data_IF_170372350131
#
_entry.id   IF_170372350131
#
_cell.length_a   1.000
_cell.length_b   1.000
_cell.length_c   1.000
_cell.angle_alpha   90.00
_cell.angle_beta   90.00
_cell.angle_gamma   90.00
#
_symmetry.space_group_name_H-M   'P 1'
#
loop_
_entity.id
_entity.type
_entity.pdbx_description
1 polymer ?
#
# COMPACT_ATOMS: atom_id res chain seq x y z
N UNK A 1 21.81 -6.72 9.58
CA UNK A 1 19.99 -6.23 10.16
C UNK A 1 19.95 -4.40 10.32
N UNK A 2 19.97 -3.98 8.85
CA UNK A 2 19.47 -2.63 8.84
C UNK A 2 17.83 -2.99 8.28
N UNK A 3 16.91 -2.45 9.64
CA UNK A 3 15.44 -1.94 9.00
C UNK A 3 15.93 -0.90 8.18
N UNK A 4 15.81 -0.61 6.87
CA UNK A 4 15.69 0.88 6.55
C UNK A 4 14.21 1.20 6.55
N UNK A 5 13.71 1.03 7.47
CA UNK A 5 12.41 2.09 7.68
C UNK A 5 12.59 2.99 6.50
N UNK A 6 12.55 3.13 4.78
CA UNK A 6 12.37 4.41 4.39
C UNK A 6 11.70 5.43 4.98
N UNK A 7 11.37 6.85 4.34
CA UNK A 7 11.06 8.03 5.27
C UNK A 7 9.26 7.74 5.22
N UNK A 8 9.01 6.45 6.46
CA UNK A 8 7.48 5.79 6.59
C UNK A 8 7.17 7.07 7.94
N UNK A 9 6.92 8.34 7.39
CA UNK A 9 6.27 9.18 8.50
C UNK A 9 4.94 8.68 8.81
N UNK A 10 4.98 7.67 9.32
CA UNK A 10 4.05 6.81 9.89
C UNK A 10 2.94 7.63 10.69
N UNK A 11 1.91 8.64 10.27
CA UNK A 11 0.96 9.03 10.41
C UNK A 11 1.18 8.87 12.26
N UNK A 12 1.23 9.61 13.12
CA UNK A 12 0.33 9.51 14.58
C UNK A 12 -1.40 9.43 15.08
N UNK A 13 -1.35 8.20 15.40
CA UNK A 13 -2.89 8.37 16.38
C UNK A 13 -3.32 10.03 16.46
N UNK A 14 -4.69 10.00 16.29
CA UNK A 14 -4.79 11.26 16.67
C UNK A 14 -5.91 11.17 18.21
N UNK A 15 -6.14 9.94 18.87
CA UNK A 15 -6.87 9.48 19.81
C UNK A 15 -5.11 8.92 21.38
N UNK A 16 -4.55 8.17 20.68
CA UNK A 16 -3.10 7.95 21.68
C UNK A 16 -2.17 8.55 21.28
N UNK A 17 -1.77 9.02 20.30
CA UNK A 17 -0.31 10.03 19.95
C UNK A 17 0.42 8.91 19.05
N UNK A 18 -0.09 7.74 19.19
CA UNK A 18 1.27 6.50 18.77
C UNK A 18 1.51 6.45 17.51
N UNK A 19 2.68 6.47 17.24
CA UNK A 19 3.30 6.12 15.46
C UNK A 19 1.91 4.73 14.87
N UNK A 20 1.52 5.10 13.65
CA UNK A 20 0.02 4.23 13.45
C UNK A 20 1.12 2.69 12.39
N UNK A 21 0.96 1.77 12.31
CA UNK A 21 1.28 0.71 12.03
C UNK A 21 -0.08 0.46 11.19
N UNK A 22 0.14 -0.27 10.34
CA UNK A 22 -1.04 -1.22 9.03
C UNK A 22 -1.65 -2.01 9.99
N UNK A 23 -2.91 -2.91 9.62
CA UNK A 23 -3.71 -2.03 9.39
C UNK A 23 -4.12 -0.30 10.44
N UNK A 24 -4.29 0.43 10.34
CA UNK A 24 -4.90 1.43 11.10
C UNK A 24 -6.13 2.63 10.28
N UNK A 25 -6.83 3.05 10.44
CA UNK A 25 -8.21 4.06 10.38
C UNK A 25 -7.94 5.50 9.85
N UNK A 26 -8.09 5.88 8.69
CA UNK A 26 -8.74 7.01 8.23
C UNK A 26 -10.23 7.35 8.10
N UNK A 27 -10.43 8.47 8.83
CA UNK A 27 -11.89 8.86 8.43
C UNK A 27 -12.18 9.62 6.88
N UNK A 28 -13.17 9.27 6.61
CA UNK A 28 -13.14 9.80 5.40
C UNK A 28 -14.20 11.18 5.14
N UNK A 29 -14.75 11.84 6.88
CA UNK A 29 -15.37 12.70 7.27
C UNK A 29 -14.17 13.84 7.25
N UNK A 30 -13.43 13.80 7.94
CA UNK A 30 -12.51 14.67 8.56
C UNK A 30 -10.70 15.24 7.96
N UNK A 31 -11.10 16.51 8.08
CA UNK A 31 -9.93 17.19 7.20
C UNK A 31 -10.36 18.66 7.21
N UNK A 32 -9.21 19.21 6.39
CA UNK A 32 -7.47 19.16 6.83
C UNK A 32 -7.11 19.75 7.92
N UNK A 33 -6.49 18.96 8.87
CA UNK A 33 -5.26 17.95 8.05
C UNK A 33 -6.39 16.44 8.61
N UNK A 34 -5.95 15.64 7.95
CA UNK A 34 -6.20 13.99 7.73
C UNK A 34 -6.83 13.23 9.57
N UNK A 35 -7.31 12.44 9.83
CA UNK A 35 -7.73 11.98 11.17
C UNK A 35 -7.72 10.94 10.77
N UNK A 36 -6.26 9.94 11.82
CA UNK A 36 -6.12 8.59 11.38
C UNK A 36 -6.38 8.47 13.13
N UNK A 37 -6.67 6.50 12.98
CA UNK A 37 -6.85 6.44 14.19
C UNK A 37 -6.17 4.71 14.17
N UNK A 38 -5.93 4.50 15.45
CA UNK A 38 -5.06 3.18 15.79
C UNK A 38 -6.39 1.98 16.09
N UNK A 39 -6.19 0.95 15.50
CA UNK A 39 -7.41 0.38 15.74
C UNK A 39 -8.29 0.53 17.19
N UNK A 40 -7.64 -0.01 18.56
CA UNK A 40 -8.08 0.40 19.25
C UNK A 40 -8.70 1.70 20.06
N UNK A 41 -7.92 2.91 19.69
CA UNK A 41 -8.97 4.40 19.85
C UNK A 41 -10.34 4.35 18.83
N UNK A 42 -10.33 3.66 17.68
CA UNK A 42 -11.39 3.59 16.92
C UNK A 42 -12.26 2.54 17.40
N UNK A 43 -12.14 1.41 17.69
CA UNK A 43 -12.84 0.15 18.58
C UNK A 43 -13.76 0.95 19.73
N UNK A 44 -12.59 1.91 20.75
CA UNK A 44 -13.87 2.55 21.65
C UNK A 44 -14.30 3.33 21.33
N UNK A 45 -14.28 4.35 20.27
CA UNK A 45 -15.63 4.78 19.86
C UNK A 45 -14.94 6.28 20.17
N UNK A 46 -13.26 6.82 20.17
CA UNK A 46 -12.98 7.69 20.56
C UNK A 46 -12.97 8.79 19.24
N UNK A 47 -13.49 9.82 20.48
CA UNK A 47 -14.45 11.18 19.38
C UNK A 47 -13.49 12.59 19.48
N UNK A 48 -13.02 13.53 18.74
CA UNK A 48 -12.57 14.84 19.62
C UNK A 48 -12.90 15.94 18.30
N UNK A 49 -12.99 16.75 18.70
CA UNK A 49 -13.86 18.40 18.04
C UNK A 49 -14.64 17.61 16.88
N UNK A 50 -14.69 17.68 16.49
CA UNK A 50 -15.78 17.06 14.99
C UNK A 50 -15.38 15.82 14.54
N UNK A 51 -14.79 14.93 15.00
CA UNK A 51 -14.57 13.63 14.68
C UNK A 51 -15.81 13.37 15.40
N UNK A 52 -16.62 12.12 14.74
CA UNK A 52 -17.39 11.35 15.58
C UNK A 52 -17.62 10.13 15.01
N UNK A 53 -17.55 8.99 16.10
CA UNK A 53 -17.23 7.69 15.87
C UNK A 53 -18.47 6.75 14.95
N UNK A 54 -19.33 7.57 14.62
CA UNK A 54 -20.21 6.76 13.52
C UNK A 54 -19.81 7.52 11.71
N UNK A 55 -18.97 8.78 11.76
CA UNK A 55 -18.09 8.73 10.40
C UNK A 55 -17.65 7.73 9.66
N UNK A 56 -17.63 7.45 8.68
CA UNK A 56 -17.63 6.74 7.49
C UNK A 56 -16.02 6.92 7.52
N UNK A 57 -15.05 5.72 7.18
CA UNK A 57 -14.20 5.63 7.06
C UNK A 57 -13.76 4.52 6.36
N UNK A 58 -12.28 5.03 6.12
CA UNK A 58 -11.24 3.90 4.84
C UNK A 58 -10.25 3.34 6.25
N UNK A 59 -10.26 1.56 5.86
CA UNK A 59 -8.77 0.76 6.26
C UNK A 59 -7.46 1.33 5.15
N UNK A 60 -6.66 1.97 6.19
CA UNK A 60 -5.54 1.81 5.74
C UNK A 60 -4.59 0.62 5.60
N UNK A 61 -4.00 -0.45 4.86
CA UNK A 61 -3.51 -1.16 4.47
C UNK A 61 -3.13 -1.92 2.88
N UNK A 62 -2.04 -2.47 2.93
CA UNK A 62 -1.45 -2.91 2.13
C UNK A 62 -1.30 -4.24 1.81
N UNK A 63 -2.78 -4.87 2.55
CA UNK A 63 -2.42 -6.80 2.44
C UNK A 63 -3.69 -7.22 1.58
N UNK A 64 -3.43 -6.66 0.60
CA UNK A 64 -4.48 -6.73 -0.77
C UNK A 64 -4.43 -6.99 -2.04
N UNK A 65 -4.76 -8.00 -3.34
CA UNK A 65 -4.07 -8.03 -4.11
C UNK A 65 -4.00 -6.87 -5.65
N UNK A 66 -3.05 -6.42 -6.51
CA UNK A 66 -3.18 -5.27 -6.65
C UNK A 66 -3.18 -5.29 -8.27
N UNK A 67 -2.29 -6.37 -8.75
CA UNK A 67 -1.99 -6.72 -10.41
C UNK A 67 -1.96 -8.28 -10.39
N UNK A 68 -1.88 -9.15 -9.18
CA UNK A 68 -2.50 -10.42 -9.28
C UNK A 68 -2.61 -11.08 -8.22
N UNK A 69 -3.68 -11.81 -7.85
CA UNK A 69 -4.62 -12.07 -6.74
C UNK A 69 -3.14 -12.75 -5.70
N UNK A 70 -3.09 -13.53 -6.39
CA UNK A 70 -1.58 -14.05 -5.75
C UNK A 70 -0.70 -12.89 -4.86
N UNK A 71 -0.23 -11.78 -5.11
CA UNK A 71 0.60 -10.64 -4.84
C UNK A 71 0.27 -9.31 -3.96
N UNK A 72 0.21 -9.02 -2.77
CA UNK A 72 -0.56 -8.57 -2.14
C UNK A 72 0.42 -6.72 -2.40
N UNK A 73 0.04 -5.75 -1.88
CA UNK A 73 0.01 -4.41 -2.61
C UNK A 73 1.79 -4.13 -1.93
N UNK A 74 1.62 -4.41 -0.73
CA UNK A 74 3.16 -4.43 -0.18
C UNK A 74 3.95 -5.82 -0.61
N UNK A 75 3.65 -6.83 -0.98
CA UNK A 75 4.71 -7.56 -2.08
C UNK A 75 5.27 -6.74 -3.44
N UNK A 76 4.09 -5.96 -3.93
CA UNK A 76 4.38 -5.14 -5.25
C UNK A 76 5.74 -4.40 -4.79
N UNK A 77 5.46 -3.26 -3.68
CA UNK A 77 6.38 -2.53 -3.42
C UNK A 77 7.76 -2.78 -2.87
N UNK A 78 7.88 -4.45 -2.15
CA UNK A 78 9.13 -5.30 -1.84
C UNK A 78 9.57 -5.68 -2.45
N UNK A 79 9.03 -5.99 -3.98
CA UNK A 79 9.90 -6.54 -5.18
C UNK A 79 10.46 -5.40 -5.78
N UNK A 80 10.12 -4.45 -6.05
CA UNK A 80 10.62 -3.30 -6.27
C UNK A 80 11.55 -2.54 -5.82
N UNK A 81 11.68 -2.57 -4.69
CA UNK A 81 12.69 -1.95 -4.01
C UNK A 81 13.80 -2.93 -3.67
N UNK A 82 13.78 -4.49 -3.49
CA UNK A 82 14.63 -5.89 -3.52
C UNK A 82 15.32 -5.50 -5.27
N UNK A 83 14.35 -5.67 -6.34
CA UNK A 83 15.30 -5.48 -7.60
C UNK A 83 16.26 -3.96 -7.44
N UNK A 84 15.66 -2.67 -6.86
CA UNK A 84 16.04 -2.00 -6.99
C UNK A 84 17.73 -1.59 -5.81
N UNK A 85 17.61 -2.45 -4.99
CA UNK A 85 18.58 -2.85 -3.84
C UNK A 85 19.61 -3.90 -4.39
N UNK A 86 19.06 -5.22 -4.80
CA UNK A 86 19.90 -5.85 -5.24
C UNK A 86 20.60 -6.09 -6.69
N UNK A 87 19.42 -5.05 -7.93
CA UNK A 87 20.20 -5.38 -8.71
C UNK A 87 19.18 -6.41 -9.99
N UNK A 88 18.62 -5.98 -11.10
CA UNK A 88 18.07 -6.72 -11.99
C UNK A 88 18.74 -7.57 -12.25
N UNK A 89 17.98 -8.54 -12.44
CA UNK A 89 18.69 -10.39 -12.93
C UNK A 89 19.49 -11.40 -11.51
N UNK A 90 19.31 -9.96 -10.28
CA UNK A 90 19.95 -11.17 -9.07
C UNK A 90 18.58 -11.55 -8.53
N UNK A 91 17.80 -12.82 -8.74
CA UNK A 91 16.43 -13.06 -8.22
C UNK A 91 16.58 -13.66 -7.35
N UNK A 92 17.66 -14.30 -7.15
CA UNK A 92 18.20 -14.65 -5.61
C UNK A 92 18.14 -14.38 -4.52
N UNK A 93 18.99 -13.20 -4.85
CA UNK A 93 18.93 -12.28 -3.63
C UNK A 93 17.96 -11.24 -3.44
N UNK A 94 17.15 -11.14 -4.67
CA UNK A 94 16.00 -10.57 -4.62
C UNK A 94 14.81 -11.46 -3.41
N UNK A 95 14.58 -12.58 -3.75
CA UNK A 95 13.87 -13.81 -3.19
C UNK A 95 14.38 -13.57 -1.72
N UNK A 96 15.37 -13.90 -0.92
CA UNK A 96 16.22 -13.16 -0.12
C UNK A 96 15.87 -12.59 0.99
N UNK A 97 15.84 -11.13 0.37
CA UNK A 97 15.20 -10.01 0.38
C UNK A 97 13.45 -9.93 0.86
N UNK A 98 12.52 -10.71 -0.21
CA UNK A 98 11.51 -10.90 -0.14
C UNK A 98 11.15 -11.57 0.94
N UNK A 99 11.54 -13.10 1.31
CA UNK A 99 11.16 -13.79 2.17
C UNK A 99 9.98 -14.53 2.04
N UNK A 100 8.44 -13.81 1.08
CA UNK A 100 7.58 -14.78 0.97
C UNK A 100 7.41 -15.49 -0.20
N UNK A 101 8.36 -15.13 -1.71
CA UNK A 101 8.26 -15.58 -2.45
C UNK A 101 9.96 -16.09 -3.15
N UNK A 102 9.24 -16.97 -4.06
CA UNK A 102 10.93 -17.44 -4.80
C UNK A 102 11.70 -17.28 -6.21
N UNK A 103 12.57 -17.31 -5.78
CA UNK A 103 12.90 -16.15 -7.23
C UNK A 103 12.62 -16.75 -8.59
N UNK A 104 11.87 -17.85 -9.10
CA UNK A 104 11.46 -17.88 -10.03
C UNK A 104 9.67 -16.93 -10.27
N UNK A 105 9.04 -16.89 -8.76
CA UNK A 105 7.80 -15.93 -9.29
C UNK A 105 8.50 -14.74 -8.97
N UNK A 106 9.70 -14.19 -8.32
CA UNK A 106 9.61 -12.88 -8.36
C UNK A 106 10.31 -12.23 -10.02
N UNK A 107 11.09 -13.16 -10.43
CA UNK A 107 11.36 -12.99 -11.95
C UNK A 107 9.79 -12.94 -12.59
N UNK A 108 9.51 -14.16 -12.64
CA UNK A 108 8.36 -14.26 -13.64
C UNK A 108 7.10 -13.28 -13.58
N UNK A 109 7.47 -12.28 -11.74
CA UNK A 109 5.71 -11.70 -12.09
C UNK A 109 6.64 -9.99 -12.63
N UNK A 110 7.81 -9.92 -11.69
CA UNK A 110 8.63 -8.89 -12.75
C UNK A 110 8.56 -8.50 -14.36
N UNK A 111 8.82 -9.80 -14.48
CA UNK A 111 9.25 -9.55 -16.32
C UNK A 111 7.62 -9.45 -16.43
N UNK A 112 6.30 -9.98 -16.00
CA UNK A 112 5.12 -9.81 -16.60
C UNK A 112 4.68 -8.42 -16.12
N UNK A 113 4.87 -7.61 -15.09
CA UNK A 113 4.21 -6.45 -15.10
C UNK A 113 4.55 -5.41 -14.43
N UNK A 114 6.37 -5.09 -14.89
CA UNK A 114 6.68 -4.44 -14.50
C UNK A 114 8.37 -3.96 -15.66
N UNK A 115 8.58 -4.81 -16.72
CA UNK A 115 9.20 -4.35 -18.05
C UNK A 115 8.36 -3.08 -18.69
N UNK A 116 9.31 -2.35 -19.20
CA UNK A 116 9.08 -0.81 -19.82
C UNK A 116 7.34 -1.43 -21.14
N UNK A 117 7.55 -2.00 -21.78
CA UNK A 117 5.71 -2.60 -22.06
C UNK A 117 5.18 -3.41 -21.45
N UNK A 118 5.39 -3.94 -20.12
CA UNK A 118 3.81 -3.75 -19.09
C UNK A 118 3.72 -2.77 -18.66
N UNK A 119 4.22 -1.65 -18.18
CA UNK A 119 3.85 -0.27 -17.89
C UNK A 119 3.49 0.32 -18.95
N UNK A 120 3.97 0.87 -19.95
CA UNK A 120 2.95 1.32 -21.29
C UNK A 120 1.47 1.19 -21.51
N UNK A 121 1.16 -0.86 -20.68
CA UNK A 121 -0.25 -1.21 -20.81
C UNK A 121 -1.48 -0.88 -19.30
N UNK A 122 -0.16 -0.46 -18.42
CA UNK A 122 -1.44 0.17 -17.25
C UNK A 122 -1.73 1.63 -17.09
N UNK A 123 -0.80 2.19 -17.85
CA UNK A 123 -1.17 3.59 -18.59
C UNK A 123 -2.01 3.87 -19.17
N UNK A 124 -2.16 2.65 -20.15
CA UNK A 124 -3.48 2.67 -21.02
C UNK A 124 -4.78 2.26 -20.39
N UNK A 125 -4.58 1.39 -19.57
CA UNK A 125 -5.93 0.56 -18.55
C UNK A 125 -6.00 1.50 -18.06
N UNK A 126 -5.47 2.45 -16.94
CA UNK A 126 -5.69 3.49 -15.60
C UNK A 126 -6.58 4.66 -16.75
N UNK A 127 -6.38 5.08 -18.17
CA UNK A 127 -6.52 6.19 -18.41
C UNK A 127 -8.16 5.27 -19.48
N UNK A 128 -8.24 3.58 -19.70
CA UNK A 128 -9.63 3.67 -20.14
C UNK A 128 -10.58 3.69 -19.42
N UNK A 129 -10.16 2.99 -17.76
CA UNK A 129 -10.54 2.73 -16.86
C UNK A 129 -11.47 4.64 -16.18
N UNK A 130 -10.46 5.70 -16.32
CA UNK A 130 -11.13 6.87 -16.10
C UNK A 130 -11.83 7.44 -17.25
N UNK A 131 -11.81 6.90 -18.70
CA UNK A 131 -12.96 7.27 -19.31
C UNK A 131 -13.74 6.69 -19.75
N UNK A 132 -14.22 5.64 -19.14
CA UNK A 132 -15.41 4.82 -18.65
C UNK A 132 -15.98 4.98 -17.64
N UNK A 133 -14.98 6.01 -16.61
CA UNK A 133 -16.08 6.47 -14.92
C UNK A 133 -16.56 7.77 -15.64
N UNK A 134 -16.31 8.30 -16.85
CA UNK A 134 -16.48 9.47 -17.22
C UNK A 134 -18.10 9.62 -18.04
N UNK A 135 -18.32 8.51 -18.62
CA UNK A 135 -19.17 8.02 -19.25
C UNK A 135 -20.67 7.75 -18.52
N UNK A 136 -20.57 7.92 -17.14
CA UNK A 136 -21.76 7.09 -16.44
C UNK A 136 -21.91 8.72 -15.94
N UNK A 137 -21.97 9.77 -16.24
CA UNK A 137 -22.95 11.04 -15.66
C UNK A 137 -23.36 11.65 -17.35
#
# INVERSE_FOLDING_TARGET
>A
LKKIDGPSDKPPCRGCSSYLMEPYIKCAECGPPPFFLCLQCFTRGFEYKKHQSDHTYEIMTSDFPVLDPSWTAQEEMALLEAVMDCGFGNWQDVANQMCTKTKEECEKHYMKHFEPEAMTQMELKEESLKANSLSIH
#
